data_IF_676972272241
#
_entry.id   IF_676972272241
#
_cell.length_a   1.000
_cell.length_b   1.000
_cell.length_c   1.000
_cell.angle_alpha   90.00
_cell.angle_beta   90.00
_cell.angle_gamma   90.00
#
_symmetry.space_group_name_H-M   'P 1'
#
loop_
_entity.id
_entity.type
_entity.pdbx_description
1 polymer ?
#
# COMPACT_ATOMS: atom_id res chain seq x y z
N UNK A 1 -2.38 7.71 9.71
CA UNK A 1 -2.25 6.95 11.03
C UNK A 1 -1.28 5.39 10.32
N UNK A 2 0.04 4.52 11.10
CA UNK A 2 0.09 3.72 10.39
C UNK A 2 -0.79 2.63 11.24
N UNK A 3 -0.73 1.33 10.46
CA UNK A 3 -1.81 0.36 10.89
C UNK A 3 -1.18 -0.26 12.12
N UNK A 4 -0.15 -0.80 12.62
CA UNK A 4 0.29 -1.37 13.63
C UNK A 4 -0.61 -0.29 15.05
N UNK A 5 -0.25 0.79 14.92
CA UNK A 5 -1.04 2.30 16.00
C UNK A 5 -2.70 1.67 15.83
N UNK A 6 -3.11 1.70 14.49
CA UNK A 6 -4.70 1.82 14.26
C UNK A 6 -5.07 0.87 15.28
N UNK A 7 -4.58 -0.63 15.16
CA UNK A 7 -4.80 -1.95 15.66
C UNK A 7 -4.81 -1.94 17.12
N UNK A 8 -3.72 -1.02 17.84
CA UNK A 8 -3.23 -1.15 19.15
C UNK A 8 -4.14 0.10 19.91
N UNK A 9 -5.07 1.46 18.76
CA UNK A 9 -6.01 2.14 19.00
C UNK A 9 -7.25 1.61 19.10
N UNK A 10 -7.92 0.49 17.91
CA UNK A 10 -9.02 0.04 18.45
C UNK A 10 -9.25 -0.69 19.90
N UNK A 11 -8.03 -1.61 19.58
CA UNK A 11 -7.84 -2.57 21.37
C UNK A 11 -8.28 -1.65 22.26
N UNK A 12 -7.74 -0.63 22.28
CA UNK A 12 -7.80 0.51 23.54
C UNK A 12 -8.76 1.43 24.05
N UNK A 13 -9.65 1.74 22.54
CA UNK A 13 -10.66 2.17 22.72
C UNK A 13 -12.20 1.34 23.12
N UNK A 14 -12.05 -0.21 22.55
CA UNK A 14 -12.78 -1.01 23.48
C UNK A 14 -12.36 -1.61 24.65
N UNK A 15 -11.49 -1.27 25.46
CA UNK A 15 -11.24 -1.32 26.64
C UNK A 15 -10.66 -2.69 27.16
N UNK A 16 -10.20 -3.48 25.86
CA UNK A 16 -9.59 -5.05 25.81
C UNK A 16 -8.41 -4.87 26.14
N UNK A 17 -8.16 -6.34 26.61
CA UNK A 17 -6.16 -6.84 26.82
C UNK A 17 -6.50 -7.26 25.38
N UNK A 18 -4.84 -7.84 25.49
CA UNK A 18 -4.53 -8.87 23.91
C UNK A 18 -5.19 -10.14 24.38
N UNK A 19 -5.23 -10.33 25.51
CA UNK A 19 -5.91 -11.85 26.07
C UNK A 19 -7.29 -12.05 25.23
N UNK A 20 -7.68 -10.77 25.64
CA UNK A 20 -9.34 -10.85 25.00
C UNK A 20 -9.70 -10.77 23.70
N UNK A 21 -8.29 -10.34 23.00
CA UNK A 21 -8.71 -10.23 21.57
C UNK A 21 -8.08 -11.57 20.92
N UNK A 22 -6.92 -12.08 21.42
CA UNK A 22 -6.48 -13.45 20.91
C UNK A 22 -7.70 -14.54 21.08
N UNK A 23 -8.78 -14.38 22.13
CA UNK A 23 -9.66 -15.46 22.20
C UNK A 23 -10.51 -15.08 21.56
N UNK A 24 -11.36 -13.66 20.71
CA UNK A 24 -11.96 -13.75 19.73
C UNK A 24 -11.61 -13.80 18.41
N UNK A 25 -10.25 -13.48 17.87
CA UNK A 25 -9.65 -13.22 16.65
C UNK A 25 -8.75 -14.67 16.17
N UNK A 26 -8.37 -15.36 17.13
CA UNK A 26 -7.88 -16.94 16.97
C UNK A 26 -6.37 -16.77 17.39
N UNK A 27 -5.74 -14.93 17.07
CA UNK A 27 -4.13 -15.42 16.95
C UNK A 27 -3.85 -15.29 18.47
N UNK A 28 -2.02 -15.82 18.33
CA UNK A 28 -1.81 -15.88 19.98
C UNK A 28 -1.67 -14.18 19.90
N UNK A 29 -1.21 -14.14 21.55
CA UNK A 29 -0.93 -13.12 22.50
C UNK A 29 0.06 -12.69 22.15
N UNK A 30 1.33 -12.92 21.81
CA UNK A 30 2.64 -12.71 21.06
C UNK A 30 2.71 -11.90 19.75
N UNK A 31 1.73 -12.63 18.84
CA UNK A 31 1.08 -12.22 17.05
C UNK A 31 1.14 -11.07 17.81
N UNK A 32 -0.46 -11.30 18.30
CA UNK A 32 -1.10 -9.62 18.51
C UNK A 32 -0.34 -8.43 19.03
N UNK A 33 0.96 -9.06 19.73
CA UNK A 33 1.67 -8.29 20.44
C UNK A 33 2.79 -7.77 19.34
N UNK A 34 3.07 -8.41 19.02
CA UNK A 34 4.42 -8.41 17.28
C UNK A 34 3.59 -7.02 16.51
N UNK A 35 2.15 -7.80 16.12
CA UNK A 35 1.18 -7.07 15.25
C UNK A 35 1.18 -5.15 15.40
N UNK A 36 0.96 -4.97 16.97
CA UNK A 36 1.06 -3.71 17.49
C UNK A 36 1.78 -2.77 17.58
N UNK A 37 3.24 -3.77 18.17
CA UNK A 37 4.30 -3.07 17.65
C UNK A 37 4.90 -3.01 15.98
N UNK A 38 4.09 -3.25 15.29
CA UNK A 38 4.48 -2.80 14.22
C UNK A 38 5.63 -3.60 13.38
N UNK A 39 6.22 -4.70 13.92
CA UNK A 39 7.46 -5.77 13.76
C UNK A 39 7.39 -6.51 12.72
N UNK A 40 6.10 -6.51 12.42
CA UNK A 40 5.64 -7.98 11.76
C UNK A 40 4.42 -7.54 11.02
N UNK A 41 4.06 -7.43 9.53
CA UNK A 41 3.08 -7.24 8.75
C UNK A 41 1.89 -8.16 9.11
N UNK A 42 0.65 -7.94 9.19
CA UNK A 42 -0.66 -8.82 9.22
C UNK A 42 -0.91 -9.33 7.87
N UNK A 43 -1.11 -10.86 7.58
CA UNK A 43 -1.64 -11.24 6.58
C UNK A 43 -2.76 -10.54 6.17
N UNK A 44 -3.60 -10.96 5.52
CA UNK A 44 -4.99 -10.64 4.64
C UNK A 44 -5.97 -11.58 5.97
N UNK A 45 -5.41 -12.64 5.72
CA UNK A 45 -6.58 -13.52 6.89
C UNK A 45 -6.63 -12.86 8.25
N UNK A 46 -4.90 -12.81 8.32
CA UNK A 46 -4.88 -12.66 10.19
C UNK A 46 -5.76 -10.75 10.36
N UNK A 47 -5.80 -10.09 9.32
CA UNK A 47 -6.57 -8.85 9.41
C UNK A 47 -8.41 -8.59 9.05
N UNK A 48 -8.30 -9.86 8.36
CA UNK A 48 -9.89 -10.05 8.46
C UNK A 48 -10.37 -10.62 9.54
N UNK A 49 -9.61 -11.56 10.07
CA UNK A 49 -10.23 -12.27 11.95
C UNK A 49 -9.74 -11.00 12.84
N UNK A 50 -8.97 -10.10 12.49
CA UNK A 50 -8.80 -8.74 13.74
C UNK A 50 -10.50 -7.97 13.23
N UNK A 51 -10.46 -7.65 11.53
CA UNK A 51 -11.76 -6.59 11.71
C UNK A 51 -13.17 -7.34 12.36
N UNK A 52 -13.36 -8.93 12.29
CA UNK A 52 -14.27 -9.40 12.70
C UNK A 52 -14.34 -9.28 14.01
N UNK A 53 -13.15 -9.94 14.92
CA UNK A 53 -13.21 -9.58 16.51
C UNK A 53 -13.87 -7.77 16.88
N UNK A 54 -13.75 -7.47 15.99
CA UNK A 54 -13.84 -5.64 16.41
C UNK A 54 -15.42 -5.43 15.68
N UNK A 55 -16.08 -6.80 14.93
CA UNK A 55 -17.32 -6.68 14.15
C UNK A 55 -17.07 -5.13 13.75
N UNK A 56 -16.13 -5.14 12.37
CA UNK A 56 -15.59 -4.09 11.41
C UNK A 56 -15.49 -5.28 9.89
N UNK A 57 -15.57 -4.16 8.57
CA UNK A 57 -15.15 -4.76 7.74
C UNK A 57 -13.18 -4.33 8.02
N UNK A 58 -12.47 -4.98 6.79
CA UNK A 58 -11.20 -5.04 6.83
C UNK A 58 -11.02 -3.63 6.07
N UNK A 59 -12.30 -2.97 5.28
CA UNK A 59 -11.97 -1.33 4.88
C UNK A 59 -11.79 0.04 6.03
N UNK A 60 -12.80 -0.44 7.43
CA UNK A 60 -13.07 0.11 8.39
C UNK A 60 -12.03 -0.01 9.12
N UNK A 61 -11.37 -1.08 9.23
CA UNK A 61 -9.99 -0.86 10.01
C UNK A 61 -9.03 -0.32 9.89
N UNK A 62 -8.75 -0.29 7.98
CA UNK A 62 -8.04 0.26 7.56
C UNK A 62 -7.99 1.92 6.84
N UNK A 63 -9.13 2.96 7.61
CA UNK A 63 -9.70 3.79 7.42
C UNK A 63 -8.50 4.50 7.69
N UNK A 64 -8.20 5.69 7.20
CA UNK A 64 -6.86 6.87 8.14
C UNK A 64 -5.50 6.05 8.33
N UNK A 65 -5.74 4.87 7.57
CA UNK A 65 -4.37 4.46 7.93
C UNK A 65 -3.69 4.43 6.63
N UNK A 66 -2.42 5.07 6.85
CA UNK A 66 -1.83 5.64 6.05
C UNK A 66 -0.71 4.66 5.42
N UNK A 67 -0.08 4.15 4.56
CA UNK A 67 0.72 2.88 3.36
C UNK A 67 -0.01 2.13 3.60
N UNK A 68 -1.40 1.37 3.52
CA UNK A 68 -1.96 -0.17 3.50
C UNK A 68 -2.99 -0.05 2.62
N UNK A 69 -2.64 -0.93 2.13
CA UNK A 69 -3.43 -1.03 0.35
C UNK A 69 -2.94 -0.62 -0.68
N UNK A 70 -1.86 -0.37 -0.74
CA UNK A 70 -0.59 0.06 -1.72
C UNK A 70 -0.21 -1.01 -2.07
N UNK A 71 -0.73 -1.95 -2.98
CA UNK A 71 -0.57 -3.35 -3.75
C UNK A 71 0.21 -2.02 -5.05
N UNK A 72 1.56 -1.87 -4.60
CA UNK A 72 1.94 -1.47 -5.36
C UNK A 72 3.59 -1.24 -4.71
N UNK A 73 4.65 -2.38 -4.41
CA UNK A 73 6.05 -2.03 -4.40
C UNK A 73 6.39 -0.90 -5.60
N UNK A 74 6.55 -0.09 -4.92
CA UNK A 74 7.15 0.80 -5.74
C UNK A 74 7.53 2.04 -5.16
N UNK A 75 8.47 2.79 -4.36
CA UNK A 75 8.41 4.59 -4.49
C UNK A 75 8.24 4.76 -6.27
N UNK A 76 7.31 5.40 -6.69
CA UNK A 76 7.32 5.77 -7.95
C UNK A 76 8.19 6.72 -7.94
N UNK A 77 8.87 6.34 -9.28
CA UNK A 77 9.92 7.58 -9.75
C UNK A 77 9.84 8.46 -9.50
N UNK A 78 10.28 9.84 -8.81
CA UNK A 78 9.68 11.27 -8.84
C UNK A 78 9.02 12.06 -10.01
N UNK A 79 10.00 11.63 -11.19
CA UNK A 79 9.28 12.07 -12.16
C UNK A 79 7.95 11.55 -13.10
N UNK A 80 7.93 9.73 -12.49
CA UNK A 80 6.81 9.22 -13.32
C UNK A 80 5.95 10.02 -12.56
N UNK A 81 5.86 9.98 -11.23
CA UNK A 81 4.51 10.83 -10.20
C UNK A 81 4.10 12.29 -10.86
N UNK A 82 5.10 12.95 -11.16
CA UNK A 82 4.87 13.84 -12.01
C UNK A 82 4.27 14.19 -13.35
N UNK A 83 4.72 13.12 -14.08
CA UNK A 83 4.15 12.64 -15.26
C UNK A 83 2.56 12.46 -14.94
N UNK A 84 1.95 11.48 -14.21
CA UNK A 84 0.87 10.97 -13.80
C UNK A 84 -0.43 12.60 -14.03
N UNK A 85 0.18 13.18 -13.03
CA UNK A 85 -0.24 13.95 -12.19
C UNK A 85 -0.49 15.36 -13.34
N UNK A 86 0.12 15.48 -14.61
CA UNK A 86 -0.31 15.99 -15.91
C UNK A 86 -1.23 16.14 -16.95
N UNK A 87 -2.44 16.93 -17.02
CA UNK A 87 -3.38 16.47 -17.41
C UNK A 87 -3.28 16.01 -18.54
N UNK A 88 -2.01 17.05 -19.90
CA UNK A 88 -2.22 16.84 -20.79
C UNK A 88 -1.31 15.70 -21.46
N UNK A 89 -0.12 15.35 -20.75
CA UNK A 89 0.95 14.33 -20.66
C UNK A 89 0.51 12.89 -20.27
N UNK A 90 -0.78 13.33 -19.43
CA UNK A 90 -0.57 11.88 -19.09
C UNK A 90 -1.70 11.06 -20.05
N UNK A 91 -2.30 11.67 -20.91
CA UNK A 91 -3.81 11.41 -21.84
C UNK A 91 -3.17 9.96 -22.55
N UNK A 92 -4.21 9.17 -22.10
CA UNK A 92 -4.03 7.64 -22.59
C UNK A 92 -3.20 6.70 -21.47
N UNK A 93 -2.25 7.50 -20.63
CA UNK A 93 -1.45 6.25 -19.58
C UNK A 93 -2.33 5.55 -18.64
N UNK A 94 -2.64 4.65 -19.03
CA UNK A 94 -3.51 3.61 -18.33
C UNK A 94 -2.58 3.08 -17.32
N UNK A 95 -3.37 2.60 -16.17
CA UNK A 95 -3.03 2.13 -14.94
C UNK A 95 -1.72 1.17 -15.40
N UNK A 96 -1.85 0.22 -16.35
CA UNK A 96 -1.31 -0.99 -16.80
C UNK A 96 0.23 -0.42 -17.45
N UNK A 97 -0.03 1.16 -17.97
CA UNK A 97 1.26 1.36 -18.90
C UNK A 97 1.80 2.28 -17.08
N UNK A 98 1.23 2.43 -16.02
CA UNK A 98 1.86 3.02 -15.06
C UNK A 98 3.12 1.82 -14.34
N UNK A 99 2.42 0.94 -14.03
CA UNK A 99 2.94 -0.36 -13.80
C UNK A 99 4.04 -0.98 -14.44
N UNK A 100 3.88 -0.51 -15.86
CA UNK A 100 5.03 -1.01 -17.00
C UNK A 100 6.34 -0.42 -16.62
N UNK A 101 5.89 1.66 -16.63
CA UNK A 101 7.02 2.39 -16.80
C UNK A 101 7.73 2.71 -15.19
N UNK A 102 6.87 2.25 -14.06
CA UNK A 102 7.13 1.74 -12.64
C UNK A 102 8.51 0.92 -12.58
N UNK A 103 8.31 -0.01 -13.49
CA UNK A 103 9.51 -1.26 -13.03
C UNK A 103 10.75 -1.14 -14.24
N UNK A 104 10.90 0.13 -15.07
CA UNK A 104 12.46 0.18 -15.92
C UNK A 104 13.38 1.15 -15.16
N UNK A 105 14.07 0.52 -15.72
CA UNK A 105 15.14 1.07 -15.10
C UNK A 105 16.45 1.14 -16.35
N UNK A 106 17.39 2.23 -16.69
CA UNK A 106 17.82 2.51 -17.71
C UNK A 106 19.74 2.26 -17.22
N UNK A 107 20.69 1.71 -17.65
CA UNK A 107 21.61 1.46 -17.06
C UNK A 107 21.73 1.33 -15.75
N UNK A 108 20.85 1.17 -15.06
CA UNK A 108 20.78 1.21 -13.04
C UNK A 108 20.59 2.33 -12.81
N UNK A 109 20.20 3.19 -13.87
CA UNK A 109 19.12 4.60 -13.17
C UNK A 109 17.93 4.74 -13.46
N UNK A 110 17.61 5.07 -12.83
CA UNK A 110 15.39 5.54 -13.25
C UNK A 110 15.91 6.98 -14.24
N UNK A 111 15.20 7.21 -14.72
CA UNK A 111 15.05 8.71 -15.36
C UNK A 111 14.17 9.58 -13.83
N UNK A 112 14.73 11.01 -14.00
CA UNK A 112 14.33 11.98 -13.45
C UNK A 112 13.20 13.06 -13.23
N UNK A 113 13.03 13.42 -14.09
CA UNK A 113 12.23 14.06 -14.68
C UNK A 113 11.11 13.03 -15.92
N UNK A 114 9.13 13.84 -15.48
CA UNK A 114 8.52 13.68 -15.95
C UNK A 114 8.99 13.86 -17.80
N UNK A 115 9.71 14.58 -18.52
CA UNK A 115 9.69 14.51 -19.63
C UNK A 115 10.21 13.46 -20.32
N UNK A 116 11.20 13.13 -19.66
CA UNK A 116 12.31 11.67 -20.11
C UNK A 116 11.40 10.60 -19.76
N UNK A 117 10.68 10.65 -18.64
CA UNK A 117 9.46 9.25 -18.04
C UNK A 117 8.08 9.47 -19.56
N UNK A 118 7.86 10.66 -20.51
CA UNK A 118 6.89 10.64 -21.32
C UNK A 118 7.20 10.39 -22.08
N UNK A 119 9.20 10.74 -22.47
CA UNK A 119 9.47 10.38 -23.82
C UNK A 119 9.70 8.73 -24.08
N UNK A 120 9.91 8.31 -22.52
CA UNK A 120 9.98 6.63 -22.96
C UNK A 120 8.59 5.67 -23.37
N UNK A 121 7.61 6.32 -22.81
CA UNK A 121 6.16 6.11 -23.16
C UNK A 121 5.78 6.14 -23.84
N UNK A 122 5.76 7.29 -24.83
CA UNK A 122 5.88 7.64 -26.19
C UNK A 122 6.16 7.04 -27.39
N UNK A 123 7.53 6.38 -27.43
CA UNK A 123 8.40 5.71 -27.82
C UNK A 123 8.11 4.15 -27.72
N UNK A 124 7.78 3.49 -26.79
CA UNK A 124 7.03 2.04 -25.98
C UNK A 124 5.85 2.14 -27.05
N UNK A 125 4.67 3.09 -26.84
CA UNK A 125 3.97 3.08 -27.37
C UNK A 125 3.34 2.94 -28.71
N UNK A 126 4.71 3.98 -29.24
CA UNK A 126 4.60 4.14 -31.08
C UNK A 126 6.03 3.17 -32.06
N UNK A 127 6.73 2.87 -30.80
CA UNK A 127 8.07 2.00 -31.44
C UNK A 127 7.81 0.63 -31.88
N UNK A 128 6.66 -0.27 -32.01
CA UNK A 128 6.98 -0.98 -32.28
C UNK A 128 5.82 -1.59 -33.78
N UNK A 129 6.57 -1.00 -34.03
CA UNK A 129 6.29 -1.05 -35.74
C UNK A 129 7.68 -1.96 -36.61
#
# INVERSE_FOLDING_TARGET
MLLHKRLRTLRQASNLRLKDVSLTCGLSVPDLSELERGRTPPSLNALEAIAQAYTLTVQEVLMDVNGYGTTTDDGLPAGLAVLIADPVLSQGLTPDWVHTLARIELRGKRPRDKDAWYEIWRHLRWGMV
#
